data_IF_709673860586
#
_entry.id   IF_709673860586
#
_cell.length_a   1.000
_cell.length_b   1.000
_cell.length_c   1.000
_cell.angle_alpha   90.00
_cell.angle_beta   90.00
_cell.angle_gamma   90.00
#
_symmetry.space_group_name_H-M   'P 1'
#
loop_
_entity.id
_entity.type
_entity.pdbx_description
1 polymer ?
#
# COMPACT_ATOMS: atom_id res chain seq x y z
N UNK A 1 -22.79 8.66 19.70
CA UNK A 1 -23.51 8.86 18.24
C UNK A 1 -22.77 9.52 17.50
N UNK A 2 -22.84 11.35 18.26
CA UNK A 2 -22.44 12.74 18.10
C UNK A 2 -21.21 12.52 17.70
N UNK A 3 -20.46 12.10 18.38
CA UNK A 3 -19.09 12.06 18.11
C UNK A 3 -18.14 10.99 17.06
N UNK A 4 -18.67 10.18 16.55
CA UNK A 4 -18.33 9.35 15.11
C UNK A 4 -19.12 10.05 14.33
N UNK A 5 -20.22 10.85 14.10
CA UNK A 5 -20.52 12.00 12.62
C UNK A 5 -19.56 12.51 12.53
N UNK A 6 -19.15 13.85 13.70
CA UNK A 6 -18.07 14.92 13.51
C UNK A 6 -16.72 14.32 13.12
N UNK A 7 -16.57 12.61 13.16
CA UNK A 7 -14.98 12.44 13.15
C UNK A 7 -15.08 12.04 11.74
N UNK A 8 -16.44 11.67 11.30
CA UNK A 8 -16.47 10.89 9.71
C UNK A 8 -16.81 12.60 8.64
N UNK A 9 -16.99 13.73 9.13
CA UNK A 9 -17.34 14.45 8.62
C UNK A 9 -15.43 15.35 8.12
N UNK A 10 -15.14 15.25 9.39
CA UNK A 10 -13.70 15.79 9.40
C UNK A 10 -13.05 14.47 8.13
N UNK A 11 -12.86 13.50 8.19
CA UNK A 11 -12.15 12.62 7.28
C UNK A 11 -12.41 13.19 6.29
N UNK A 12 -14.54 12.92 5.72
CA UNK A 12 -14.71 13.01 4.13
C UNK A 12 -14.41 14.66 4.33
N UNK A 13 -13.70 15.45 4.65
CA UNK A 13 -13.22 17.08 4.44
C UNK A 13 -11.62 16.82 4.04
N UNK A 14 -11.27 15.96 4.57
CA UNK A 14 -9.80 15.82 4.41
C UNK A 14 -9.63 15.11 2.98
N UNK A 15 -10.47 14.00 2.89
CA UNK A 15 -10.25 12.90 1.83
C UNK A 15 -11.10 13.68 0.23
N UNK A 16 -11.09 14.92 0.45
CA UNK A 16 -12.34 15.50 -0.94
C UNK A 16 -10.93 16.94 -1.02
N UNK A 17 -9.95 17.73 -0.28
CA UNK A 17 -9.21 18.57 -0.63
C UNK A 17 -7.88 17.56 -1.11
N UNK A 18 -7.22 18.46 -1.75
CA UNK A 18 -5.97 18.28 -3.01
C UNK A 18 -5.23 17.92 -1.76
N UNK A 19 -4.78 18.89 -1.15
CA UNK A 19 -3.57 18.58 0.06
C UNK A 19 -3.93 17.30 1.30
N UNK A 20 -4.71 16.35 0.84
CA UNK A 20 -5.49 15.09 1.87
C UNK A 20 -4.50 14.82 2.54
N UNK A 21 -3.61 14.92 3.71
CA UNK A 21 -3.00 14.69 4.32
C UNK A 21 -2.74 12.58 4.57
N UNK A 22 -4.63 12.54 4.24
CA UNK A 22 -4.65 10.86 4.87
C UNK A 22 -4.21 10.02 3.30
N UNK A 23 -5.15 10.82 2.24
CA UNK A 23 -4.10 10.33 0.80
C UNK A 23 -3.14 10.11 0.67
N UNK A 24 -2.12 11.59 0.60
CA UNK A 24 -1.08 11.64 0.89
C UNK A 24 0.03 10.46 1.35
N UNK A 25 -0.44 10.13 3.04
CA UNK A 25 0.19 9.27 3.95
C UNK A 25 -0.11 7.72 3.44
N UNK A 26 -1.49 7.39 2.80
CA UNK A 26 -1.55 6.29 2.55
C UNK A 26 -1.18 5.93 1.01
N UNK A 27 -1.24 6.43 0.22
CA UNK A 27 -0.01 6.93 -0.87
C UNK A 27 1.52 6.35 -0.78
N UNK A 28 1.93 6.84 0.20
CA UNK A 28 3.42 6.46 0.39
C UNK A 28 3.38 5.02 1.37
N UNK A 29 2.65 5.23 2.11
CA UNK A 29 2.43 3.63 2.87
C UNK A 29 2.39 2.59 1.81
N UNK A 30 0.89 2.22 0.54
CA UNK A 30 1.04 1.71 0.07
C UNK A 30 2.31 1.35 -1.21
N UNK A 31 3.09 2.82 -2.11
CA UNK A 31 4.29 2.41 -2.69
C UNK A 31 5.28 1.95 -1.91
N UNK A 32 5.43 2.29 -0.63
CA UNK A 32 6.53 1.55 0.67
C UNK A 32 6.83 -0.27 0.56
N UNK A 33 4.92 -0.34 0.40
CA UNK A 33 4.76 -2.28 0.79
C UNK A 33 4.89 -2.48 -0.90
N UNK A 34 4.76 -2.13 -1.89
CA UNK A 34 4.95 -1.98 -3.34
C UNK A 34 6.31 -2.28 -3.49
N UNK A 35 7.11 -1.06 -3.38
CA UNK A 35 8.58 -1.79 -3.28
C UNK A 35 9.55 -2.61 -2.55
N UNK A 36 8.82 -2.79 -1.31
CA UNK A 36 9.40 -4.16 -0.37
C UNK A 36 8.45 -5.39 -1.00
N UNK A 37 7.72 -5.52 -1.57
CA UNK A 37 6.87 -6.91 -2.66
C UNK A 37 7.57 -7.13 -3.52
N UNK A 38 8.20 -6.05 -4.23
CA UNK A 38 8.53 -6.33 -5.71
C UNK A 38 9.98 -6.53 -5.03
N UNK A 39 11.18 -6.14 -3.79
CA UNK A 39 12.27 -6.47 -3.29
C UNK A 39 12.64 -7.34 -3.30
N UNK A 40 11.26 -8.06 -2.09
CA UNK A 40 11.47 -9.65 -1.81
C UNK A 40 10.75 -10.79 -2.92
N UNK A 41 9.54 -10.00 -3.23
CA UNK A 41 9.41 -11.54 -4.57
C UNK A 41 10.09 -11.62 -5.49
N UNK A 42 11.03 -10.47 -6.55
CA UNK A 42 11.57 -10.83 -7.53
C UNK A 42 12.46 -11.86 -6.90
N UNK A 43 13.61 -11.65 -6.19
CA UNK A 43 14.63 -12.53 -5.76
C UNK A 43 13.72 -14.15 -5.35
N UNK A 44 12.66 -14.31 -4.97
CA UNK A 44 12.16 -15.25 -4.30
C UNK A 44 11.60 -15.78 -5.77
N UNK A 45 10.85 -14.97 -6.68
CA UNK A 45 10.34 -15.72 -8.36
C UNK A 45 11.69 -16.09 -9.12
N UNK A 46 12.60 -15.51 -9.10
CA UNK A 46 14.23 -16.11 -9.64
C UNK A 46 14.60 -17.08 -9.00
N UNK A 47 14.64 -17.41 -7.26
CA UNK A 47 14.68 -18.80 -7.14
C UNK A 47 14.15 -20.25 -7.61
N UNK A 48 13.01 -19.42 -7.50
CA UNK A 48 11.44 -21.18 -7.87
C UNK A 48 12.44 -21.08 -9.21
N UNK A 49 12.12 -20.11 -9.98
CA UNK A 49 12.41 -20.25 -11.58
C UNK A 49 13.46 -21.07 -11.91
N UNK A 50 14.79 -20.79 -11.24
CA UNK A 50 16.03 -21.75 -11.36
C UNK A 50 15.67 -22.95 -11.09
N UNK A 51 15.11 -23.13 -9.39
CA UNK A 51 14.98 -25.04 -9.34
C UNK A 51 13.81 -25.15 -10.20
N UNK A 52 12.64 -25.10 -10.28
CA UNK A 52 11.72 -25.34 -11.95
C UNK A 52 12.94 -25.71 -13.09
N UNK A 53 13.13 -24.50 -13.50
CA UNK A 53 14.70 -25.66 -14.35
C UNK A 53 15.09 -26.51 -14.50
N UNK A 54 15.87 -26.15 -13.32
CA UNK A 54 16.97 -27.36 -12.91
C UNK A 54 16.23 -28.69 -12.72
N UNK A 55 14.88 -29.38 -12.45
CA UNK A 55 14.20 -30.37 -12.33
C UNK A 55 14.13 -30.87 -13.60
N UNK A 56 13.87 -30.02 -14.96
CA UNK A 56 13.38 -30.06 -15.70
C UNK A 56 14.58 -31.04 -16.83
#
# INVERSE_FOLDING_TARGET
MAHLRDWTEKLREDVNHEDSILIAAFGKMTDLLFKITILLGLPFLFYVFIKFHSLS
#
